data_IF_200512436327
#
_entry.id   IF_200512436327
#
_cell.length_a   1.000
_cell.length_b   1.000
_cell.length_c   1.000
_cell.angle_alpha   90.00
_cell.angle_beta   90.00
_cell.angle_gamma   90.00
#
_symmetry.space_group_name_H-M   'P 1'
#
loop_
_entity.id
_entity.type
_entity.pdbx_description
1 polymer ?
#
# COMPACT_ATOMS: atom_id res chain seq x y z
N UNK A 1 -19.46 -27.78 23.39
CA UNK A 1 -20.08 -28.65 23.91
C UNK A 1 -20.75 -29.07 21.76
N UNK A 2 -21.14 -27.93 21.08
CA UNK A 2 -21.59 -28.50 20.02
C UNK A 2 -20.67 -29.18 18.99
N UNK A 3 -19.16 -28.40 19.24
CA UNK A 3 -18.30 -28.53 18.26
C UNK A 3 -17.70 -30.47 18.35
N UNK A 4 -17.52 -31.03 19.63
CA UNK A 4 -17.56 -31.76 20.17
C UNK A 4 -18.21 -32.76 19.78
N UNK A 5 -19.82 -32.56 19.74
CA UNK A 5 -20.58 -33.56 19.07
C UNK A 5 -20.51 -34.20 17.50
N UNK A 6 -20.51 -33.12 17.14
CA UNK A 6 -20.35 -32.94 15.66
C UNK A 6 -18.98 -34.66 15.25
N UNK A 7 -17.84 -33.60 16.20
CA UNK A 7 -16.55 -34.84 15.94
C UNK A 7 -16.74 -36.24 16.10
N UNK A 8 -17.45 -36.39 17.41
CA UNK A 8 -17.90 -37.99 17.62
C UNK A 8 -19.10 -38.44 16.71
N UNK A 9 -19.70 -37.57 16.52
CA UNK A 9 -20.87 -37.87 15.09
C UNK A 9 -20.12 -38.54 13.61
N UNK A 10 -18.93 -37.87 13.14
CA UNK A 10 -18.23 -37.87 11.82
C UNK A 10 -17.69 -39.40 12.25
N UNK A 11 -16.48 -39.19 13.37
CA UNK A 11 -15.45 -40.13 13.64
C UNK A 11 -16.73 -41.40 13.61
N UNK A 12 -17.55 -41.42 14.01
CA UNK A 12 -18.88 -42.72 13.79
C UNK A 12 -19.33 -43.38 12.30
N UNK A 13 -19.56 -41.91 11.69
CA UNK A 13 -19.83 -42.29 10.21
C UNK A 13 -18.87 -42.65 9.96
N UNK A 14 -17.72 -42.48 9.35
CA UNK A 14 -16.11 -42.79 9.06
C UNK A 14 -16.06 -44.50 9.55
N UNK A 15 -16.35 -44.97 10.82
CA UNK A 15 -16.15 -45.93 11.01
C UNK A 15 -17.18 -47.27 10.89
N UNK A 16 -18.31 -46.98 10.35
CA UNK A 16 -19.65 -47.83 10.42
C UNK A 16 -20.34 -47.85 9.10
N UNK A 17 -19.97 -46.74 8.06
CA UNK A 17 -20.33 -46.13 7.10
C UNK A 17 -19.85 -46.13 5.79
N UNK A 18 -19.32 -47.37 5.13
CA UNK A 18 -18.86 -47.65 3.55
C UNK A 18 -19.40 -47.00 2.69
N UNK A 19 -20.85 -46.87 2.54
CA UNK A 19 -21.97 -46.60 2.00
C UNK A 19 -22.65 -45.29 1.35
N UNK A 20 -22.84 -44.35 2.60
CA UNK A 20 -23.29 -43.24 2.89
C UNK A 20 -22.86 -41.84 2.13
N UNK A 21 -22.93 -41.39 1.51
CA UNK A 21 -22.79 -40.17 0.93
C UNK A 21 -22.49 -39.34 1.97
N UNK A 22 -21.51 -38.49 2.72
CA UNK A 22 -21.40 -37.47 3.54
C UNK A 22 -22.92 -36.61 3.65
N UNK A 23 -23.70 -36.20 4.01
CA UNK A 23 -24.77 -35.47 4.35
C UNK A 23 -24.89 -34.74 5.11
N UNK A 24 -23.20 -34.17 5.21
CA UNK A 24 -22.83 -32.45 5.71
C UNK A 24 -22.10 -31.74 4.90
N UNK A 25 -22.37 -30.89 4.67
CA UNK A 25 -21.04 -30.02 4.10
C UNK A 25 -20.00 -30.04 4.76
N UNK A 26 -19.07 -30.42 3.82
CA UNK A 26 -17.42 -30.12 4.00
C UNK A 26 -17.06 -28.86 4.60
N UNK A 27 -17.47 -28.27 5.81
CA UNK A 27 -17.38 -27.29 6.00
C UNK A 27 -15.47 -27.53 6.57
N UNK A 28 -14.53 -26.50 5.84
CA UNK A 28 -13.28 -26.87 6.69
C UNK A 28 -13.02 -26.77 8.20
N UNK A 29 -12.88 -27.87 8.59
CA UNK A 29 -12.37 -27.74 10.43
C UNK A 29 -10.56 -26.95 9.68
N UNK A 30 -10.43 -26.11 9.80
CA UNK A 30 -9.15 -25.74 10.27
C UNK A 30 -8.68 -25.83 11.89
N UNK A 31 -7.84 -27.24 11.35
CA UNK A 31 -7.25 -28.10 12.83
C UNK A 31 -5.87 -27.51 13.46
N UNK A 32 -5.40 -27.01 12.57
CA UNK A 32 -3.87 -26.30 12.88
C UNK A 32 -3.96 -25.33 12.27
N UNK A 33 -2.87 -24.12 12.89
CA UNK A 33 -2.40 -22.98 12.16
C UNK A 33 -1.81 -23.28 10.80
N UNK A 34 -1.15 -24.41 10.45
CA UNK A 34 -0.59 -24.71 8.99
C UNK A 34 -1.78 -24.86 8.06
N UNK A 35 -2.41 -25.21 8.08
CA UNK A 35 -4.07 -25.25 7.27
C UNK A 35 -4.36 -23.77 6.93
N UNK A 36 -3.68 -22.55 7.72
CA UNK A 36 -4.28 -21.34 7.01
C UNK A 36 -3.25 -20.80 6.05
N UNK A 37 -4.00 -20.41 4.90
CA UNK A 37 -2.65 -19.74 4.01
C UNK A 37 -3.03 -18.01 4.00
N UNK A 38 -2.24 -17.49 4.43
CA UNK A 38 -2.30 -16.00 4.30
C UNK A 38 -2.48 -15.40 2.48
N UNK A 39 -3.69 -15.17 2.60
CA UNK A 39 -3.87 -14.55 0.67
C UNK A 39 -3.73 -13.33 0.79
N UNK A 40 -3.40 -12.97 1.69
CA UNK A 40 -2.96 -10.99 1.58
C UNK A 40 -2.51 -10.55 3.06
N UNK A 41 -1.83 -9.64 3.27
CA UNK A 41 -0.97 -8.86 4.19
C UNK A 41 -0.91 -7.18 4.06
N UNK A 42 -1.94 -6.08 4.23
CA UNK A 42 -1.94 -5.02 3.98
C UNK A 42 -1.24 -4.07 5.56
N UNK A 43 -0.50 -3.58 4.88
CA UNK A 43 0.16 -2.35 6.19
C UNK A 43 -0.69 -1.46 6.03
N UNK A 44 -1.60 -1.50 6.48
CA UNK A 44 -3.04 -0.45 7.05
C UNK A 44 -2.21 0.68 7.77
N UNK A 45 -1.58 0.46 8.86
CA UNK A 45 -1.21 0.88 10.18
C UNK A 45 0.34 1.80 9.51
N UNK A 46 0.86 1.40 8.52
CA UNK A 46 2.10 2.03 7.28
C UNK A 46 1.30 2.92 6.66
N UNK A 47 0.47 2.75 5.66
CA UNK A 47 -0.35 3.51 5.33
C UNK A 47 -1.12 4.47 5.61
N UNK A 48 -1.86 4.61 7.00
CA UNK A 48 -1.88 5.40 7.99
C UNK A 48 -0.98 6.47 8.49
N UNK A 49 0.25 5.66 8.57
CA UNK A 49 1.42 6.41 9.52
C UNK A 49 2.11 7.79 8.18
N UNK A 50 2.60 7.08 7.45
CA UNK A 50 2.53 7.55 6.50
C UNK A 50 1.48 8.92 5.99
N UNK A 51 0.80 8.47 5.62
CA UNK A 51 -0.42 9.38 5.67
C UNK A 51 -0.42 10.76 6.54
N UNK A 52 -0.68 10.83 7.94
CA UNK A 52 -0.71 11.60 8.81
C UNK A 52 0.99 12.58 8.40
N UNK A 53 2.20 11.69 8.42
CA UNK A 53 3.09 12.37 8.45
C UNK A 53 3.17 13.60 6.99
N UNK A 54 3.00 12.60 6.02
CA UNK A 54 1.60 13.69 4.87
C UNK A 54 1.39 14.70 5.03
N UNK A 55 0.34 14.49 5.67
CA UNK A 55 -0.36 15.97 6.14
C UNK A 55 0.43 16.65 7.47
N UNK A 56 0.87 16.38 8.51
CA UNK A 56 1.55 17.01 9.44
C UNK A 56 2.74 17.92 8.49
N UNK A 57 3.77 17.68 7.55
CA UNK A 57 4.22 18.38 6.32
C UNK A 57 3.36 19.39 5.59
N UNK A 58 1.95 19.23 6.01
CA UNK A 58 1.35 20.66 4.96
C UNK A 58 0.94 20.18 3.93
N UNK A 59 1.37 18.77 3.44
CA UNK A 59 1.31 18.66 2.39
C UNK A 59 -0.38 18.22 1.13
N UNK A 60 -1.12 17.71 2.23
CA UNK A 60 -2.34 17.98 2.50
C UNK A 60 -3.16 19.08 1.21
N UNK A 61 -2.53 20.47 0.99
CA UNK A 61 -3.05 21.15 0.39
C UNK A 61 -3.21 20.88 -1.25
N UNK A 62 -2.62 19.56 -1.43
CA UNK A 62 -2.77 18.86 -2.88
C UNK A 62 -4.31 18.07 -2.45
N UNK A 63 -5.44 18.21 -2.62
CA UNK A 63 -6.44 17.28 -2.48
C UNK A 63 -6.43 15.87 -3.48
N UNK A 64 -5.35 15.70 -4.11
CA UNK A 64 -5.30 14.61 -4.94
C UNK A 64 -5.03 13.18 -4.28
N UNK A 65 -5.93 12.49 -4.16
CA UNK A 65 -5.42 11.42 -3.32
C UNK A 65 -4.86 10.22 -4.40
N UNK A 66 -4.99 10.53 -5.70
CA UNK A 66 -4.39 9.17 -6.65
C UNK A 66 -3.05 9.94 -5.96
N UNK A 67 -2.36 11.17 -6.40
CA UNK A 67 -0.95 11.57 -6.16
C UNK A 67 -0.53 11.14 -4.96
N UNK A 68 -1.03 11.85 -3.72
CA UNK A 68 -0.89 11.04 -2.25
C UNK A 68 -0.22 9.54 -2.16
N UNK A 69 -1.27 9.19 -2.85
CA UNK A 69 -1.10 7.45 -2.77
C UNK A 69 0.09 7.24 -3.51
N UNK A 70 -0.14 7.65 -4.60
CA UNK A 70 1.38 7.07 -4.97
C UNK A 70 3.14 7.60 -4.71
N UNK A 71 2.62 8.75 -3.63
CA UNK A 71 3.77 9.14 -3.20
C UNK A 71 4.33 8.50 -1.91
N UNK A 72 2.98 7.86 -1.01
CA UNK A 72 3.04 7.14 0.26
C UNK A 72 3.76 5.40 -0.34
N UNK A 73 3.07 5.09 -1.25
CA UNK A 73 3.83 4.38 -2.10
C UNK A 73 5.54 3.93 -2.67
N UNK A 74 6.02 5.00 -3.55
CA UNK A 74 7.25 5.55 -3.56
C UNK A 74 8.06 5.70 -2.53
N UNK A 75 7.87 6.24 -0.99
CA UNK A 75 8.56 6.39 0.17
C UNK A 75 8.36 5.13 0.64
N UNK A 76 7.50 4.45 0.71
CA UNK A 76 7.64 2.88 0.95
C UNK A 76 8.03 2.09 0.09
N UNK A 77 8.26 1.98 -0.78
CA UNK A 77 9.13 1.42 -1.69
C UNK A 77 9.31 2.17 -3.54
N UNK A 78 10.87 2.51 -3.30
CA UNK A 78 11.38 3.24 -4.64
C UNK A 78 11.27 2.30 -5.77
N UNK A 79 10.00 2.35 -6.38
CA UNK A 79 10.60 1.18 -7.44
C UNK A 79 9.83 1.79 -8.75
N UNK A 80 9.81 1.23 -10.04
CA UNK A 80 9.16 1.59 -11.53
C UNK A 80 7.55 1.77 -11.27
N UNK A 81 7.34 2.72 -12.52
CA UNK A 81 5.72 2.94 -12.70
C UNK A 81 4.84 1.83 -12.20
N UNK A 82 5.34 1.08 -13.06
CA UNK A 82 4.62 0.04 -12.95
C UNK A 82 4.88 -0.72 -12.15
N UNK A 83 5.72 -1.03 -11.01
CA UNK A 83 5.22 -1.91 -9.87
C UNK A 83 5.28 -1.23 -8.88
N UNK A 84 4.77 -0.17 -8.68
CA UNK A 84 4.18 1.18 -7.86
C UNK A 84 2.64 1.12 -7.63
N UNK A 85 2.17 0.58 -9.21
CA UNK A 85 0.54 -0.24 -9.07
C UNK A 85 0.07 -1.46 -8.39
N UNK A 86 0.76 -2.36 -8.82
CA UNK A 86 1.29 -3.65 -7.86
C UNK A 86 1.14 -3.36 -6.26
N UNK A 87 2.33 -2.86 -5.60
CA UNK A 87 2.26 -2.17 -4.29
C UNK A 87 1.23 -1.79 -3.99
N UNK A 88 0.28 -0.14 -4.57
CA UNK A 88 -0.56 0.10 -4.20
C UNK A 88 -2.01 -0.94 -4.17
N UNK A 89 -2.07 -1.70 -4.77
CA UNK A 89 -3.04 -3.15 -4.88
C UNK A 89 -3.03 -3.96 -3.44
N UNK A 90 -1.44 -4.17 -3.65
CA UNK A 90 -1.07 -5.71 -2.64
C UNK A 90 -0.95 -5.16 -1.46
N UNK A 91 0.01 -3.74 -0.96
CA UNK A 91 0.14 -3.88 0.18
C UNK A 91 -1.03 -2.81 0.56
N UNK A 92 -1.61 -1.85 -0.22
CA UNK A 92 -2.54 -0.84 0.83
C UNK A 92 -3.98 -0.73 0.05
N UNK A 93 -4.15 -1.81 -0.59
CA UNK A 93 -5.78 -2.13 -1.09
C UNK A 93 -6.20 -1.48 -2.21
N UNK A 94 -5.67 -0.58 -3.28
CA UNK A 94 -5.67 0.97 -3.67
C UNK A 94 -5.01 0.01 -5.58
N UNK A 95 -6.15 0.02 -5.92
CA UNK A 95 -6.17 -0.35 -7.64
C UNK A 95 -6.77 1.18 -8.51
N UNK A 96 -5.47 0.99 -9.10
CA UNK A 96 -5.58 2.16 -9.94
C UNK A 96 -4.98 1.64 -11.50
N UNK A 97 -5.84 2.18 -12.68
CA UNK A 97 -5.31 1.88 -13.69
C UNK A 97 -3.91 3.16 -13.92
N UNK A 98 -2.84 2.40 -14.97
CA UNK A 98 -1.59 3.44 -15.15
C UNK A 98 -2.29 4.30 -16.30
N UNK A 99 -3.25 4.60 -16.82
CA UNK A 99 -4.01 5.68 -17.48
C UNK A 99 -4.19 6.84 -16.57
N UNK A 100 -5.20 6.31 -15.33
CA UNK A 100 -5.64 7.34 -14.13
C UNK A 100 -4.58 7.75 -13.68
N UNK A 101 -3.45 7.20 -13.25
CA UNK A 101 -1.91 7.57 -12.67
C UNK A 101 -1.46 8.75 -13.56
N UNK A 102 -1.72 8.41 -15.06
CA UNK A 102 -0.14 9.17 -15.89
C UNK A 102 -1.67 10.74 -15.95
N UNK A 103 -3.16 10.54 -15.86
CA UNK A 103 -3.75 11.44 -15.82
C UNK A 103 -3.28 12.80 -14.77
N UNK A 104 -3.72 11.89 -13.72
CA UNK A 104 -3.64 12.91 -12.15
C UNK A 104 -1.83 13.12 -12.15
N UNK A 105 -0.85 12.34 -12.31
CA UNK A 105 0.20 13.12 -12.20
C UNK A 105 0.37 14.42 -13.56
N UNK A 106 0.10 14.38 -14.46
CA UNK A 106 0.14 15.25 -15.75
C UNK A 106 -0.80 16.35 -15.18
N UNK A 107 -2.35 15.99 -14.70
CA UNK A 107 -2.78 17.26 -13.82
C UNK A 107 -1.78 17.87 -12.53
N UNK A 108 -1.35 17.61 -12.09
CA UNK A 108 -0.72 17.37 -10.74
C UNK A 108 0.17 18.72 -11.31
N UNK A 109 1.13 18.07 -11.70
CA UNK A 109 2.10 18.82 -13.17
C UNK A 109 1.73 20.41 -13.22
N UNK A 110 0.79 19.83 -14.21
CA UNK A 110 0.29 21.56 -14.44
C UNK A 110 -0.35 22.21 -13.59
N UNK A 111 -0.58 21.90 -12.19
CA UNK A 111 -0.61 22.36 -11.03
C UNK A 111 0.17 23.35 -10.54
N UNK A 112 1.36 23.05 -10.73
CA UNK A 112 2.65 22.97 -10.08
C UNK A 112 3.01 22.64 -8.81
N UNK A 113 2.82 21.41 -8.30
CA UNK A 113 2.77 20.87 -7.39
C UNK A 113 4.22 20.71 -7.07
N UNK A 114 5.08 20.54 -7.96
CA UNK A 114 6.86 21.22 -7.28
C UNK A 114 6.77 22.11 -6.54
N UNK A 115 6.56 23.30 -7.07
CA UNK A 115 6.70 24.55 -6.15
C UNK A 115 5.58 24.75 -5.14
N UNK A 116 4.85 23.72 -5.41
CA UNK A 116 3.93 24.45 -3.46
C UNK A 116 4.55 22.91 -2.71
N UNK A 117 5.12 22.29 -3.20
CA UNK A 117 5.70 21.11 -2.32
C UNK A 117 6.94 21.71 -1.55
N UNK A 118 7.74 22.17 -2.70
CA UNK A 118 9.39 23.00 -2.23
C UNK A 118 8.89 24.32 -0.81
N UNK A 119 7.86 24.77 -1.67
CA UNK A 119 7.36 26.24 -0.41
C UNK A 119 7.03 25.46 1.05
N UNK A 120 5.97 24.64 0.60
CA UNK A 120 5.47 24.08 1.73
C UNK A 120 6.55 23.65 2.89
N UNK A 121 7.78 22.42 2.19
CA UNK A 121 8.49 21.72 3.10
C UNK A 121 9.67 22.51 3.50
N UNK A 122 10.06 23.76 2.84
CA UNK A 122 11.08 24.89 3.31
C UNK A 122 10.47 25.58 4.25
N UNK A 123 8.94 25.77 4.19
CA UNK A 123 8.24 26.61 5.29
C UNK A 123 8.06 25.48 7.01
N UNK A 124 8.06 24.61 6.46
CA UNK A 124 7.70 23.32 7.74
C UNK A 124 9.15 23.06 8.28
N UNK A 125 10.13 23.11 7.79
CA UNK A 125 11.80 22.89 8.32
C UNK A 125 12.18 24.04 8.88
N UNK A 126 11.61 25.21 8.34
CA UNK A 126 12.21 26.59 8.93
C UNK A 126 11.33 26.90 10.59
N UNK A 127 10.17 26.43 10.11
CA UNK A 127 9.42 26.11 11.98
C UNK A 127 9.93 25.27 12.72
N UNK A 128 10.14 23.96 12.46
CA UNK A 128 10.73 22.64 13.21
C UNK A 128 12.81 23.59 13.57
N UNK A 129 13.09 24.18 12.47
CA UNK A 129 14.57 24.50 13.36
C UNK A 129 14.58 26.11 13.56
N UNK A 130 13.51 26.52 14.13
CA UNK A 130 13.98 27.88 15.08
C UNK A 130 14.92 28.57 14.26
N UNK A 131 14.69 28.77 13.11
CA UNK A 131 15.88 29.31 12.30
C UNK A 131 17.57 29.38 12.60
N UNK A 132 17.62 28.37 13.09
CA UNK A 132 19.19 27.52 13.69
C UNK A 132 19.90 27.02 12.52
N UNK A 133 19.54 26.99 11.54
CA UNK A 133 19.85 26.40 10.69
C UNK A 133 21.49 26.69 9.96
N UNK A 134 22.38 25.98 10.88
CA UNK A 134 23.89 26.74 10.53
C UNK A 134 24.51 26.04 9.77
N UNK A 135 24.07 24.82 9.23
CA UNK A 135 24.80 23.98 8.55
C UNK A 135 23.94 23.61 6.99
N UNK A 136 24.22 23.62 5.39
CA UNK A 136 23.49 22.90 5.04
C UNK A 136 24.26 21.92 3.98
N UNK A 137 24.07 20.83 4.12
CA UNK A 137 25.01 20.42 3.02
C UNK A 137 24.26 20.34 1.64
N UNK A 138 24.91 20.07 0.63
CA UNK A 138 24.33 20.04 -0.85
C UNK A 138 25.34 19.58 -1.53
N UNK A 139 24.84 18.97 -2.63
CA UNK A 139 25.41 18.26 -3.65
C UNK A 139 24.87 17.93 -4.89
N UNK A 140 25.45 18.08 -6.10
CA UNK A 140 24.97 18.12 -7.83
C UNK A 140 25.24 17.07 -7.75
N UNK A 141 23.91 16.62 -7.92
CA UNK A 141 23.47 15.37 -9.23
C UNK A 141 23.04 15.65 -9.95
N UNK A 142 23.88 15.10 -11.11
CA UNK A 142 23.23 15.54 -12.74
C UNK A 142 22.47 13.88 -13.58
N UNK A 143 21.14 14.44 -13.78
CA UNK A 143 19.93 13.77 -14.01
C UNK A 143 20.72 13.46 -15.26
N UNK A 144 21.49 12.03 -15.96
CA UNK A 144 20.73 12.30 -17.30
C UNK A 144 19.76 11.26 -17.86
N UNK A 145 19.27 11.82 -18.88
CA UNK A 145 17.93 11.25 -19.26
C UNK A 145 18.42 10.47 -21.06
N UNK A 146 18.86 9.61 -21.55
CA UNK A 146 18.90 8.81 -22.72
C UNK A 146 17.30 8.93 -23.01
N UNK A 147 17.33 9.17 -23.79
CA UNK A 147 16.06 8.50 -25.22
C UNK A 147 16.23 7.69 -25.83
N UNK A 148 16.05 6.51 -25.83
CA UNK A 148 15.37 5.56 -27.18
C UNK A 148 14.82 6.53 -28.03
N UNK A 149 14.88 6.94 -28.91
CA UNK A 149 14.50 7.66 -30.28
C UNK A 149 14.32 6.53 -31.04
N UNK A 150 13.32 5.27 -30.68
CA UNK A 150 12.66 4.70 -31.19
C UNK A 150 12.60 4.58 -32.71
N UNK A 151 13.20 4.77 -33.54
CA UNK A 151 12.69 5.30 -34.98
C UNK A 151 12.29 3.96 -35.97
#
# INVERSE_FOLDING_TARGET
EKSILLLKARTFIDNHDDIQHDLFEKQPLFSHLSDIKITQSQSLFLYQLLSRIYDTLGLNIFTDKVVRDLIIARVYKPVSKQETIDILEDSFGKAYSLKTIYRHLKKAIDHGIKEQFQSTLISFAKKGLNDSLHLVFYDVTTLAFDNEDRS
#
